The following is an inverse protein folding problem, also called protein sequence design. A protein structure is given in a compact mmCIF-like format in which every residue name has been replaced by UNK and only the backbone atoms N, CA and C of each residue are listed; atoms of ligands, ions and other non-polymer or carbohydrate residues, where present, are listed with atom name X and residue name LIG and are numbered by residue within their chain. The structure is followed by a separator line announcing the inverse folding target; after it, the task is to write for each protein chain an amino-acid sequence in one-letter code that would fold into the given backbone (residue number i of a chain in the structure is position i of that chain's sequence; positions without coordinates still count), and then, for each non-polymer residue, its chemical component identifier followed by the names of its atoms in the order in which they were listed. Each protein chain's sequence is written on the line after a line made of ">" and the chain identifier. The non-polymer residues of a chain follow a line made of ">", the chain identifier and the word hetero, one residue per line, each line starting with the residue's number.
data_IF_874238630997
#
_entry.id   IF_874238630997
#
_cell.length_a   1.000
_cell.length_b   1.000
_cell.length_c   1.000
_cell.angle_alpha   90.00
_cell.angle_beta   90.00
_cell.angle_gamma   90.00
#
_symmetry.space_group_name_H-M   'P 1'
#
loop_
_entity.id
_entity.type
_entity.pdbx_description
1 polymer ?
#
# COMPACT_ATOMS: atom_id res chain seq x y z
N UNK A 1 9.79 20.14 12.47
CA UNK A 1 9.81 18.82 13.20
C UNK A 1 9.91 17.65 11.89
N UNK A 2 11.43 17.08 12.36
CA UNK A 2 11.55 16.44 10.92
C UNK A 2 10.85 14.53 10.67
N UNK A 3 10.45 14.26 9.68
CA UNK A 3 9.30 13.32 9.46
C UNK A 3 10.30 12.56 8.42
N UNK A 4 10.23 10.90 8.56
CA UNK A 4 10.56 10.35 7.98
C UNK A 4 9.60 9.22 7.57
N UNK A 5 9.09 8.92 6.23
CA UNK A 5 7.98 8.43 6.05
C UNK A 5 8.84 7.52 5.00
N UNK A 6 8.49 6.10 5.26
CA UNK A 6 8.97 4.84 4.53
C UNK A 6 8.06 4.81 3.20
N UNK A 7 8.41 4.81 2.02
CA UNK A 7 7.56 4.27 1.00
C UNK A 7 8.14 2.28 0.20
N UNK A 8 6.94 1.63 0.69
CA UNK A 8 7.55 -0.11 0.13
C UNK A 8 7.36 -0.06 -1.35
N UNK A 9 7.82 -1.18 -1.95
CA UNK A 9 7.93 -1.47 -3.42
C UNK A 9 6.82 -1.67 -4.03
N UNK A 10 4.81 -1.51 -3.09
CA UNK A 10 4.29 -1.86 -3.76
C UNK A 10 3.38 -0.96 -3.20
N UNK A 11 3.98 0.30 -2.69
CA UNK A 11 2.99 1.55 -2.68
C UNK A 11 3.44 2.55 -3.53
N UNK A 12 3.40 2.61 -4.42
CA UNK A 12 3.92 3.28 -5.55
C UNK A 12 2.44 4.32 -6.94
N UNK A 13 2.06 4.67 -5.47
CA UNK A 13 0.68 5.36 -5.69
C UNK A 13 0.99 7.25 -6.11
N UNK A 14 1.28 7.92 -6.67
CA UNK A 14 1.20 8.89 -6.43
C UNK A 14 0.20 9.95 -6.43
N UNK A 15 -0.86 9.29 -6.70
CA UNK A 15 -1.99 9.75 -5.89
C UNK A 15 -2.63 9.84 -4.47
N UNK A 16 -1.36 9.29 -3.52
CA UNK A 16 -1.38 9.15 -2.67
C UNK A 16 -1.59 10.46 -1.60
N UNK A 17 -2.65 10.65 -0.38
CA UNK A 17 -2.47 11.92 0.21
C UNK A 17 -1.64 12.41 0.34
N UNK A 18 -0.43 12.17 1.10
CA UNK A 18 0.96 11.91 1.40
C UNK A 18 1.65 12.83 0.41
N UNK A 19 1.09 13.04 -0.86
CA UNK A 19 2.22 13.86 -2.03
C UNK A 19 0.91 14.87 -2.23
N UNK A 20 -0.34 15.23 -1.78
CA UNK A 20 -0.72 16.28 -2.04
C UNK A 20 -0.14 17.78 -1.70
N UNK A 21 0.71 17.34 -1.19
CA UNK A 21 1.67 19.04 -0.17
C UNK A 21 2.99 18.72 0.22
N UNK A 22 3.59 19.94 -0.47
CA UNK A 22 4.87 19.31 -0.24
C UNK A 22 4.97 19.96 1.59
N UNK A 23 6.02 19.53 1.79
CA UNK A 23 6.71 20.04 3.20
C UNK A 23 8.60 19.53 3.23
N UNK A 24 8.60 20.79 3.33
CA UNK A 24 10.17 20.26 3.78
C UNK A 24 10.97 20.09 5.06
N UNK A 25 9.90 19.36 5.84
CA UNK A 25 10.06 18.65 6.93
C UNK A 25 10.25 17.03 7.34
N UNK A 26 9.50 16.96 5.91
CA UNK A 26 9.77 14.95 5.40
C UNK A 26 10.24 14.68 4.21
N UNK A 27 10.80 13.95 4.78
CA UNK A 27 11.79 13.02 3.84
C UNK A 27 11.45 11.53 3.69
N UNK A 28 11.08 11.41 2.11
CA UNK A 28 10.49 10.26 1.64
C UNK A 28 11.66 8.88 1.41
N UNK A 29 11.93 8.23 1.66
CA UNK A 29 12.51 6.91 2.30
C UNK A 29 12.34 5.35 0.84
N UNK A 30 12.70 5.25 -0.15
CA UNK A 30 12.69 3.93 -0.88
C UNK A 30 13.76 3.61 -0.66
N UNK A 31 13.62 2.15 -0.77
CA UNK A 31 15.14 1.25 -0.55
C UNK A 31 15.09 -0.10 -1.25
N UNK A 32 16.02 -0.71 -2.01
CA UNK A 32 16.04 -1.93 -2.72
C UNK A 32 16.87 -2.59 -1.55
N UNK A 33 16.08 -3.35 -0.97
CA UNK A 33 16.72 -4.38 0.48
C UNK A 33 16.96 -5.64 -0.22
N UNK A 34 18.00 -6.62 0.53
CA UNK A 34 17.37 -8.01 -0.03
C UNK A 34 16.90 -8.59 1.11
N UNK A 35 16.71 -8.05 2.26
CA UNK A 35 15.33 -8.69 3.06
C UNK A 35 13.92 -9.17 2.17
N UNK A 36 13.85 -8.32 1.07
CA UNK A 36 12.76 -8.52 -0.53
C UNK A 36 12.68 -9.52 -1.10
N UNK A 37 14.57 -9.88 -1.32
CA UNK A 37 14.48 -10.33 -2.33
C UNK A 37 15.21 -11.85 -2.14
N UNK A 38 15.68 -11.81 -0.47
CA UNK A 38 16.18 -13.23 -0.32
C UNK A 38 15.08 -14.20 0.56
N UNK A 39 14.17 -13.69 0.99
CA UNK A 39 13.32 -14.89 2.21
C UNK A 39 12.33 -15.84 1.11
N UNK A 40 12.16 -16.05 -0.05
CA UNK A 40 12.17 -16.81 -0.98
C UNK A 40 12.61 -16.56 -2.26
N UNK A 41 12.65 -17.68 -3.45
CA UNK A 41 13.42 -17.49 -4.82
C UNK A 41 12.33 -17.03 -5.26
N UNK A 42 12.64 -15.17 -5.61
CA UNK A 42 11.55 -14.76 -6.62
C UNK A 42 12.45 -14.70 -7.99
N UNK A 43 11.54 -14.91 -9.06
CA UNK A 43 11.83 -15.15 -10.39
C UNK A 43 12.55 -13.32 -10.58
N UNK A 44 13.88 -13.49 -11.47
CA UNK A 44 14.71 -11.99 -11.31
C UNK A 44 13.63 -10.93 -12.08
N UNK A 45 12.93 -11.28 -13.68
CA UNK A 45 11.94 -10.10 -13.46
C UNK A 45 11.14 -9.65 -12.80
N UNK A 46 10.86 -10.04 -11.51
CA UNK A 46 9.78 -9.89 -10.95
C UNK A 46 10.48 -8.80 -10.22
N UNK A 47 11.58 -9.00 -9.61
CA UNK A 47 12.82 -7.80 -8.75
C UNK A 47 13.23 -6.99 -9.96
N UNK A 48 13.29 -7.32 -10.86
CA UNK A 48 13.85 -5.54 -12.17
C UNK A 48 12.50 -5.27 -11.99
N UNK A 49 11.45 -5.56 -12.37
CA UNK A 49 10.51 -4.91 -12.42
C UNK A 49 9.75 -3.83 -11.18
N UNK A 50 10.27 -4.56 -9.84
CA UNK A 50 9.85 -3.90 -8.84
C UNK A 50 10.71 -2.59 -8.78
N UNK A 51 12.24 -2.88 -8.66
CA UNK A 51 13.12 -2.05 -8.42
C UNK A 51 13.34 -0.74 -9.94
N UNK A 52 12.32 -1.30 -10.99
CA UNK A 52 12.48 -0.63 -11.45
C UNK A 52 11.34 1.11 -11.65
N UNK A 53 10.10 0.16 -11.26
CA UNK A 53 9.56 0.91 -11.02
C UNK A 53 9.82 1.77 -9.75
N UNK A 54 10.48 1.43 -8.75
CA UNK A 54 10.41 2.43 -7.79
C UNK A 54 11.51 3.24 -7.85
N UNK A 55 12.54 2.85 -8.79
CA UNK A 55 13.43 4.27 -9.23
C UNK A 55 12.70 5.12 -10.06
N UNK A 56 11.22 4.77 -11.00
CA UNK A 56 10.92 5.65 -11.48
C UNK A 56 10.17 6.62 -10.72
N UNK A 57 9.01 5.96 -9.58
CA UNK A 57 8.41 6.71 -8.74
C UNK A 57 9.15 7.61 -7.53
N UNK A 58 10.73 7.42 -7.12
CA UNK A 58 11.78 8.39 -6.86
C UNK A 58 11.45 9.27 -7.82
N UNK A 59 11.81 9.32 -8.97
CA UNK A 59 12.50 10.58 -10.17
C UNK A 59 10.76 11.15 -10.28
N UNK A 60 9.76 10.64 -10.35
CA UNK A 60 8.46 11.21 -10.03
C UNK A 60 8.56 12.64 -9.17
N UNK A 61 8.83 11.87 -7.55
CA UNK A 61 8.27 12.29 -6.34
C UNK A 61 9.71 13.50 -6.52
N UNK A 62 10.78 13.65 -7.25
CA UNK A 62 11.83 14.33 -7.11
C UNK A 62 11.54 15.28 -7.99
N UNK A 63 10.94 15.19 -9.07
CA UNK A 63 10.38 16.18 -10.26
C UNK A 63 9.46 17.25 -9.70
N UNK A 64 8.71 16.70 -8.56
CA UNK A 64 7.50 17.32 -7.68
C UNK A 64 7.91 17.81 -6.26
N UNK A 65 9.56 17.70 -6.31
CA UNK A 65 10.59 18.36 -5.40
C UNK A 65 9.86 17.90 -3.95
N UNK A 66 9.43 16.93 -4.09
CA UNK A 66 9.68 15.87 -2.39
C UNK A 66 11.22 15.64 -2.71
N UNK A 67 11.08 15.79 -1.23
CA UNK A 67 12.89 15.17 -0.78
C UNK A 67 13.04 13.78 -0.49
N UNK A 68 13.40 13.15 -1.38
CA UNK A 68 13.78 11.41 -1.37
C UNK A 68 15.17 10.84 -1.16
N UNK A 69 15.17 10.16 -0.76
CA UNK A 69 16.14 9.35 -0.09
C UNK A 69 15.89 7.93 -0.60
N UNK A 70 16.68 7.13 -1.80
CA UNK A 70 16.74 6.20 -2.27
C UNK A 70 18.08 5.28 -1.77
N UNK A 71 18.01 3.91 -1.70
CA UNK A 71 18.99 3.18 -1.42
C UNK A 71 19.29 2.58 -2.36
N UNK A 72 19.66 1.95 -3.14
CA UNK A 72 19.79 1.56 -4.45
C UNK A 72 20.78 0.20 -3.76
N UNK A 73 20.26 -1.08 -4.47
CA UNK A 73 20.92 -2.83 -4.03
C UNK A 73 22.21 -2.67 -4.20
N UNK A 74 23.11 -1.65 -4.92
CA UNK A 74 24.80 -1.70 -4.87
C UNK A 74 25.10 -0.87 -4.04
N UNK A 75 24.25 0.06 -3.32
CA UNK A 75 25.00 1.39 -2.72
C UNK A 75 25.48 0.76 -1.62
N UNK A 76 26.56 1.47 -1.35
CA UNK A 76 27.73 0.93 0.03
C UNK A 76 26.71 1.08 1.23
N UNK A 77 25.65 2.56 1.89
CA UNK A 77 24.91 2.53 2.58
C UNK A 77 23.86 2.06 2.89
N UNK A 78 23.24 1.51 1.72
CA UNK A 78 22.39 0.18 1.81
C UNK A 78 22.93 -0.96 3.10
N UNK A 79 22.30 -1.11 4.09
CA UNK A 79 21.90 -2.56 5.28
C UNK A 79 21.66 -3.66 4.92
N UNK A 80 20.38 -3.66 3.30
CA UNK A 80 20.01 -4.49 3.17
C UNK A 80 18.76 -5.33 4.53
N UNK A 81 18.12 -4.33 5.41
CA UNK A 81 17.42 -4.67 6.26
C UNK A 81 16.63 -3.51 6.17
N UNK A 82 14.76 -3.27 6.15
CA UNK A 82 14.71 -1.76 6.43
C UNK A 82 14.89 -1.34 7.84
N UNK A 83 14.99 -2.18 9.13
CA UNK A 83 15.19 -2.13 10.36
C UNK A 83 16.73 -1.58 10.17
N UNK A 84 17.75 -2.13 9.91
CA UNK A 84 18.83 -1.63 9.96
C UNK A 84 19.19 -0.34 9.12
N UNK A 85 18.86 -0.26 8.24
CA UNK A 85 18.61 0.96 7.19
C UNK A 85 17.78 2.34 8.28
N UNK A 86 16.68 1.91 8.64
CA UNK A 86 16.00 2.93 9.53
C UNK A 86 16.53 3.06 10.41
N UNK A 87 16.94 2.53 11.40
CA UNK A 87 17.68 2.99 12.33
C UNK A 87 19.23 4.20 12.18
N UNK A 88 19.78 3.24 11.03
CA UNK A 88 20.61 4.26 10.50
C UNK A 88 19.91 5.65 9.96
N UNK A 89 19.05 6.11 9.03
CA UNK A 89 18.77 7.28 9.11
C UNK A 89 18.02 8.34 10.12
N UNK A 90 17.48 7.20 11.21
CA UNK A 90 17.10 8.21 12.39
C UNK A 90 17.92 9.02 12.86
N UNK A 91 19.16 8.04 12.92
CA UNK A 91 20.02 9.34 13.75
C UNK A 91 20.92 9.72 12.60
N UNK A 92 21.39 9.43 11.31
CA UNK A 92 22.14 10.49 10.07
C UNK A 92 21.23 11.79 9.90
N UNK A 93 19.76 11.82 10.24
CA UNK A 93 19.51 13.16 9.61
C UNK A 93 18.20 13.83 10.83
N UNK A 94 18.39 13.03 12.55
CA UNK A 94 17.88 13.42 13.15
C UNK A 94 16.44 12.99 13.00
N UNK A 95 15.55 12.28 12.91
CA UNK A 95 14.72 12.01 12.29
C UNK A 95 13.75 12.38 14.11
N UNK A 96 12.39 12.67 14.07
CA UNK A 96 11.80 13.48 15.10
C UNK A 96 10.52 12.22 15.41
N UNK A 97 9.62 11.86 14.09
CA UNK A 97 9.04 11.37 13.92
C UNK A 97 9.02 10.19 12.82
N UNK A 98 8.60 9.16 12.85
CA UNK A 98 8.15 7.76 11.83
C UNK A 98 6.97 7.82 11.27
N UNK A 99 6.67 7.67 9.84
CA UNK A 99 6.00 7.32 9.42
C UNK A 99 5.96 6.69 8.37
N UNK A 100 4.84 5.69 8.36
CA UNK A 100 5.00 4.52 7.35
C UNK A 100 3.35 3.81 6.81
N UNK A 101 3.32 3.78 5.58
CA UNK A 101 1.94 2.96 4.74
C UNK A 101 1.37 1.71 5.73
N UNK A 102 0.42 0.87 5.81
CA UNK A 102 0.09 -0.22 6.28
C UNK A 102 0.65 -1.37 5.45
N UNK A 103 1.85 -2.19 5.25
CA UNK A 103 2.28 -2.94 4.46
C UNK A 103 1.13 -3.81 4.42
N UNK A 104 0.77 -4.53 3.02
CA UNK A 104 -0.25 -5.29 2.45
C UNK A 104 0.65 -6.90 2.94
N UNK A 105 1.44 -7.24 3.34
CA UNK A 105 2.10 -8.11 3.77
C UNK A 105 2.17 -8.24 5.32
N UNK A 106 2.11 -9.38 5.73
CA UNK A 106 2.04 -9.36 7.48
C UNK A 106 3.42 -9.54 8.20
N UNK A 107 4.35 -10.06 7.08
CA UNK A 107 5.35 -10.29 8.06
C UNK A 107 6.16 -8.82 8.03
N UNK A 108 6.16 -7.73 6.46
CA UNK A 108 6.55 -6.83 6.91
C UNK A 108 6.11 -6.42 7.65
N UNK A 109 4.55 -5.88 8.09
CA UNK A 109 3.49 -5.60 8.90
C UNK A 109 4.08 -5.75 10.28
N UNK A 110 4.48 -7.13 10.81
CA UNK A 110 4.89 -7.61 11.98
C UNK A 110 6.48 -6.47 12.36
N UNK A 111 7.35 -7.11 11.12
CA UNK A 111 8.73 -6.29 11.42
C UNK A 111 8.38 -4.81 11.47
N UNK A 112 7.62 -4.18 11.16
CA UNK A 112 7.80 -2.55 10.91
C UNK A 112 6.83 -2.05 12.68
N UNK A 113 5.91 -2.77 12.82
CA UNK A 113 5.32 -2.64 14.30
C UNK A 113 6.29 -3.24 15.14
N UNK A 114 7.20 -4.06 14.86
CA UNK A 114 8.55 -4.33 16.12
C UNK A 114 9.47 -3.24 16.17
N UNK A 115 9.58 -3.13 15.32
CA UNK A 115 11.03 -1.85 14.79
C UNK A 115 10.10 -0.42 15.36
N UNK A 116 8.81 0.11 15.27
CA UNK A 116 8.62 1.36 16.15
C UNK A 116 8.16 0.37 17.87
N UNK A 117 7.88 -0.26 18.21
CA UNK A 117 8.01 -0.70 19.30
C UNK A 117 9.33 -0.24 20.13
N UNK A 118 10.82 -0.50 19.42
CA UNK A 118 12.24 -0.79 19.83
C UNK A 118 12.71 0.66 19.89
N UNK A 119 12.10 1.46 18.89
CA UNK A 119 13.10 3.07 18.83
C UNK A 119 12.04 3.84 19.76
N UNK A 120 12.53 4.93 20.28
CA UNK A 120 12.18 6.35 21.03
C UNK A 120 11.42 7.38 20.40
N UNK A 121 11.42 6.94 19.40
CA UNK A 121 10.63 7.88 18.39
C UNK A 121 9.19 7.87 18.41
N UNK A 122 8.46 9.05 17.86
CA UNK A 122 7.09 8.64 17.93
C UNK A 122 6.76 8.00 16.45
N UNK A 123 5.97 6.85 16.41
CA UNK A 123 5.39 6.06 14.84
C UNK A 123 4.47 6.22 14.66
N UNK A 124 4.16 6.51 13.43
CA UNK A 124 2.45 6.66 12.90
C UNK A 124 2.27 5.75 12.02
N UNK A 125 1.31 4.89 11.75
CA UNK A 125 0.88 4.04 10.68
C UNK A 125 -0.39 4.72 9.98
N UNK A 126 -0.35 4.56 8.55
CA UNK A 126 -1.12 5.50 7.48
C UNK A 126 -2.05 4.50 6.87
N UNK A 127 -3.22 4.13 6.35
CA UNK A 127 -3.51 3.53 5.34
C UNK A 127 -2.87 3.48 4.11
N UNK A 128 -2.74 2.54 3.12
CA UNK A 128 -1.97 2.57 2.12
C UNK A 128 -2.83 3.25 1.02
N UNK A 129 -4.33 3.83 0.90
CA UNK A 129 -5.02 4.09 0.60
C UNK A 129 -5.43 2.86 -1.33
N UNK A 130 -4.80 1.39 -1.08
CA UNK A 130 -5.15 0.81 -2.53
C UNK A 130 -6.39 0.31 -2.11
N UNK A 131 -7.13 0.05 -1.36
CA UNK A 131 -8.13 -0.46 -1.01
C UNK A 131 -9.95 0.67 -1.09
N UNK A 132 -10.74 0.17 -1.26
CA UNK A 132 -12.12 0.99 -1.24
C UNK A 132 -12.47 0.72 0.98
N UNK A 133 -11.39 -0.46 1.25
CA UNK A 133 -12.09 -0.26 3.02
C UNK A 133 -10.68 0.36 3.84
N UNK A 134 -10.72 0.92 5.03
CA UNK A 134 -9.55 0.97 5.61
C UNK A 134 -9.65 -0.49 6.08
N UNK A 135 -8.75 -0.99 7.39
CA UNK A 135 -7.95 -2.47 7.80
C UNK A 135 -9.32 -3.35 8.46
N UNK A 136 -9.77 -2.84 9.20
CA UNK A 136 -10.81 -3.27 10.42
C UNK A 136 -12.49 -3.04 9.44
N UNK A 137 -12.72 -2.46 8.55
CA UNK A 137 -13.70 -1.32 8.03
C UNK A 137 -14.98 -2.93 7.80
N UNK A 138 -13.90 -4.34 7.62
CA UNK A 138 -14.78 -5.52 6.94
C UNK A 138 -15.67 -5.89 8.53
N UNK A 139 -14.41 -6.32 9.51
CA UNK A 139 -15.00 -6.93 11.02
C UNK A 139 -15.96 -5.93 11.74
N UNK A 140 -15.61 -4.36 11.36
CA UNK A 140 -16.80 -3.16 11.96
C UNK A 140 -18.20 -3.73 11.34
N UNK A 141 -17.93 -3.85 10.19
CA UNK A 141 -20.04 -3.83 9.03
C UNK A 141 -19.82 -5.11 9.35
N UNK A 142 -19.23 -6.34 9.96
CA UNK A 142 -19.93 -7.96 10.17
C UNK A 142 -19.73 -7.84 12.02
N UNK A 143 -19.82 -6.76 12.21
CA UNK A 143 -19.69 -7.31 14.28
C UNK A 143 -20.98 -7.72 14.49
N UNK A 144 -20.93 -8.83 15.86
CA UNK A 144 -22.12 -9.41 15.52
C UNK A 144 -22.97 -10.39 15.07
N UNK A 145 -22.28 -10.88 13.64
CA UNK A 145 -22.85 -11.40 12.59
C UNK A 145 -22.35 -13.15 12.30
N UNK A 146 -23.22 -14.13 12.24
CA UNK A 146 -22.95 -15.11 11.77
C UNK A 146 -22.23 -15.63 10.82
N UNK A 147 -22.40 -15.05 10.31
CA UNK A 147 -21.86 -14.85 8.72
C UNK A 147 -21.63 -13.58 7.71
N UNK A 148 -20.34 -13.70 7.25
CA UNK A 148 -19.81 -12.69 6.68
C UNK A 148 -20.02 -12.82 4.78
N UNK A 149 -21.45 -12.08 4.47
CA UNK A 149 -22.00 -12.69 3.02
C UNK A 149 -21.23 -11.43 2.23
N UNK A 150 -20.18 -11.84 0.80
CA UNK A 150 -19.72 -11.17 0.08
C UNK A 150 -20.40 -10.05 -0.70
N UNK A 151 -21.69 -10.53 -0.75
CA UNK A 151 -22.93 -9.62 -1.69
C UNK A 151 -23.25 -8.75 -0.82
N UNK A 152 -23.24 -8.90 0.67
CA UNK A 152 -23.94 -7.65 1.60
C UNK A 152 -22.63 -6.37 1.26
N UNK A 153 -21.68 -7.16 1.66
CA UNK A 153 -20.24 -6.55 1.61
C UNK A 153 -20.13 -5.41 0.22
N UNK A 154 -20.68 -5.86 -0.97
CA UNK A 154 -20.68 -5.36 -2.17
C UNK A 154 -21.36 -4.39 -1.95
N UNK A 155 -22.71 -5.00 -2.07
CA UNK A 155 -23.76 -3.82 -1.89
C UNK A 155 -23.57 -2.48 -1.09
N UNK A 156 -23.11 -2.96 -0.05
CA UNK A 156 -22.36 -1.53 0.80
C UNK A 156 -21.27 -0.96 0.30
N UNK A 157 -20.05 -1.55 -0.05
CA UNK A 157 -19.08 -0.59 -0.98
C UNK A 157 -19.78 0.17 -2.36
N UNK A 158 -20.56 0.07 -2.77
CA UNK A 158 -21.26 0.29 -4.22
C UNK A 158 -22.13 1.33 -4.20
N UNK A 159 -22.92 1.05 -2.70
CA UNK A 159 -23.43 2.22 -2.03
C UNK A 159 -22.49 3.85 -1.29
N UNK A 160 -21.63 3.31 -0.66
CA UNK A 160 -20.43 4.11 -0.09
C UNK A 160 -19.85 4.60 -1.01
N UNK A 161 -19.45 3.96 -1.98
CA UNK A 161 -18.67 4.72 -3.20
C UNK A 161 -19.23 5.55 -4.19
N UNK A 162 -20.53 5.27 -4.24
CA UNK A 162 -21.59 5.36 -5.70
C UNK A 162 -21.00 4.46 -7.34
N UNK A 163 -20.45 3.50 -6.68
CA UNK A 163 -19.73 2.84 -7.99
C UNK A 163 -21.03 2.12 -8.50
N UNK A 164 -21.54 2.33 -10.02
CA UNK A 164 -22.64 1.60 -10.24
C UNK A 164 -24.28 1.91 -10.12
N UNK A 165 -24.47 3.09 -9.37
CA UNK A 165 -25.48 3.25 -8.58
C UNK A 165 -25.81 4.38 -9.34
N UNK A 166 -27.37 4.77 -9.58
CA UNK A 166 -28.26 5.90 -9.91
C UNK A 166 -28.26 6.76 -9.11
N UNK A 167 -28.60 8.09 -9.34
CA UNK A 167 -28.96 9.35 -8.45
C UNK A 167 -29.48 8.84 -7.30
N UNK A 168 -30.84 8.37 -7.64
CA UNK A 168 -31.81 7.78 -6.66
C UNK A 168 -31.48 6.50 -6.22
N UNK A 169 -30.64 6.00 -5.80
CA UNK A 169 -29.78 5.03 -5.09
C UNK A 169 -29.80 3.86 -5.52
N UNK A 170 -30.30 3.58 -6.82
CA UNK A 170 -30.45 2.07 -7.24
C UNK A 170 -29.29 1.89 -8.02
N UNK A 171 -29.35 0.18 -8.10
CA UNK A 171 -28.06 -0.31 -8.72
C UNK A 171 -28.48 0.20 -9.95
N UNK A 172 -27.47 0.57 -11.22
CA UNK A 172 -27.64 0.87 -12.65
C UNK A 172 -28.37 -0.39 -12.92
N UNK A 173 -28.74 -0.88 -13.75
CA UNK A 173 -29.45 -2.13 -14.58
C UNK A 173 -30.87 -2.57 -13.28
N UNK A 174 -30.67 -2.16 -12.19
CA UNK A 174 -32.13 -2.31 -11.67
C UNK A 174 -31.97 -3.53 -10.78
N UNK A 175 -30.62 -4.19 -10.87
CA UNK A 175 -30.61 -5.69 -10.25
C UNK A 175 -29.10 -5.64 -9.40
N UNK A 176 -29.25 -5.93 -8.12
CA UNK A 176 -27.73 -6.36 -7.56
C UNK A 176 -27.04 -7.34 -7.95
N UNK A 177 -27.38 -8.21 -8.46
CA UNK A 177 -26.75 -9.25 -8.82
C UNK A 177 -27.28 -10.08 -10.13
N UNK A 178 -26.24 -10.06 -11.01
CA UNK A 178 -26.06 -11.15 -12.73
C UNK A 178 -25.90 -12.25 -12.85
N UNK A 179 -25.09 -12.90 -11.76
CA UNK A 179 -23.86 -14.00 -11.72
C UNK A 179 -25.18 -14.96 -12.04
N UNK A 180 -26.37 -15.19 -11.85
CA UNK A 180 -27.32 -16.19 -12.14
C UNK A 180 -27.38 -16.52 -13.92
N UNK A 181 -27.15 -15.21 -14.63
CA UNK A 181 -27.19 -15.06 -16.05
C UNK A 181 -25.55 -15.67 -16.68
N UNK A 182 -24.55 -15.44 -15.63
CA UNK A 182 -23.14 -16.33 -16.02
C UNK A 182 -23.41 -17.82 -15.64
N UNK A 183 -24.20 -18.36 -15.10
CA UNK A 183 -24.16 -19.43 -14.88
C UNK A 183 -24.66 -20.73 -16.36
N UNK A 184 -25.28 -20.20 -17.15
CA UNK A 184 -25.72 -21.06 -18.35
C UNK A 184 -24.64 -21.67 -19.07
N UNK A 185 -24.96 -22.98 -19.47
CA UNK A 185 -24.33 -23.55 -20.06
C UNK A 185 -23.46 -22.90 -21.07
N UNK A 186 -22.32 -23.17 -21.56
CA UNK A 186 -21.81 -22.53 -22.81
C UNK A 186 -22.58 -23.32 -23.95
N UNK A 187 -23.03 -22.12 -25.26
CA UNK A 187 -23.55 -23.34 -26.30
C UNK A 187 -22.90 -22.96 -27.43
N UNK A 188 -21.10 -22.92 -27.43
CA UNK A 188 -20.22 -23.15 -28.35
C UNK A 188 -20.13 -21.49 -29.54
N UNK A 189 -21.07 -20.69 -28.73
CA UNK A 189 -20.64 -19.32 -29.44
C UNK A 189 -20.12 -18.12 -28.15
N UNK A 190 -19.46 -17.37 -28.77
CA UNK A 190 -18.26 -17.51 -29.82
C UNK A 190 -17.54 -18.84 -29.97
N UNK A 191 -17.21 -19.07 -30.85
CA UNK A 191 -16.01 -19.94 -31.21
C UNK A 191 -14.71 -19.56 -30.78
N UNK A 192 -14.02 -20.33 -29.48
CA UNK A 192 -12.62 -20.10 -29.67
C UNK A 192 -11.85 -20.61 -30.41
#
# INVERSE_FOLDING_TARGET
>A
MKILRLILGDQLNPNHSWFKKLDDEILYVLMEVKQETNYVLHHAQKILGIFAAMRDFKSVLTKENHQVIYLGINEKSNLHSFKANLKNLFDQYNIQKFEYQEPDEYRLDQDLMELCNEVSIPSECFPSEHFFTHRFEVSEMFAGKKQWLMESFYRAMRKKHCVLMSEDGKPVGLKWNFDHENRKAWKGEPKV
#
